data_IF_969928693630
#
_entry.id   IF_969928693630
#
_cell.length_a   1.000
_cell.length_b   1.000
_cell.length_c   1.000
_cell.angle_alpha   90.00
_cell.angle_beta   90.00
_cell.angle_gamma   90.00
#
_symmetry.space_group_name_H-M   'P 1'
#
loop_
_entity.id
_entity.type
_entity.pdbx_description
1 polymer ?
#
# COMPACT_ATOMS: atom_id res chain seq x y z
N UNK A 1 16.24 20.59 25.47
CA UNK A 1 14.87 21.85 24.97
C UNK A 1 14.16 20.80 24.48
N UNK A 2 12.76 20.30 25.34
CA UNK A 2 12.13 19.08 24.94
C UNK A 2 11.04 20.16 23.69
N UNK A 3 11.27 19.02 23.07
CA UNK A 3 10.20 19.45 21.84
C UNK A 3 8.52 18.71 22.37
N UNK A 4 7.86 19.49 22.60
CA UNK A 4 6.73 18.87 22.97
C UNK A 4 6.64 18.25 21.51
N UNK A 5 6.58 16.60 21.97
CA UNK A 5 5.56 15.90 20.95
C UNK A 5 4.08 15.97 20.55
N UNK A 6 3.49 16.59 19.42
CA UNK A 6 1.97 16.98 19.49
C UNK A 6 1.84 15.29 18.89
N UNK A 7 0.73 14.97 19.29
CA UNK A 7 -0.01 13.81 19.83
C UNK A 7 0.02 13.60 18.24
N UNK A 8 0.46 12.30 17.24
CA UNK A 8 0.87 12.49 15.63
C UNK A 8 -0.70 11.87 15.97
N UNK A 9 -1.60 12.66 14.77
CA UNK A 9 -2.75 12.37 14.39
C UNK A 9 -3.07 11.32 13.46
N UNK A 10 -3.73 10.12 14.31
CA UNK A 10 -4.01 9.02 13.58
C UNK A 10 -4.36 9.37 12.40
N UNK A 11 -4.53 8.58 11.22
CA UNK A 11 -5.38 8.38 9.99
C UNK A 11 -6.10 7.47 9.93
N UNK A 12 -5.66 6.35 10.16
CA UNK A 12 -6.70 5.49 10.29
C UNK A 12 -6.52 4.54 11.91
N UNK A 13 -7.56 4.46 12.29
CA UNK A 13 -8.34 3.61 13.74
C UNK A 13 -9.07 2.08 12.91
N UNK A 14 -8.69 1.15 13.01
CA UNK A 14 -9.12 -0.16 13.24
C UNK A 14 -9.57 -0.99 14.52
N UNK A 15 -10.19 -0.95 14.69
CA UNK A 15 -10.94 -1.84 16.03
C UNK A 15 -11.60 -3.06 16.01
N UNK A 16 -10.94 -4.38 16.38
CA UNK A 16 -11.93 -5.41 16.55
C UNK A 16 -12.45 -6.08 15.05
N UNK A 17 -11.42 -5.54 13.91
CA UNK A 17 -11.68 -5.95 12.87
C UNK A 17 -11.87 -7.57 12.95
N UNK A 18 -13.13 -7.78 12.02
CA UNK A 18 -13.58 -9.21 11.41
C UNK A 18 -13.50 -9.28 9.93
N UNK A 19 -12.69 -9.97 9.29
CA UNK A 19 -13.37 -10.35 7.97
C UNK A 19 -13.08 -11.20 7.35
N UNK A 20 -14.28 -11.86 6.51
CA UNK A 20 -14.25 -13.03 5.53
C UNK A 20 -15.01 -13.04 4.38
N UNK A 21 -14.03 -14.00 3.52
CA UNK A 21 -15.09 -13.84 2.04
C UNK A 21 -15.98 -14.61 2.20
N UNK A 22 -17.09 -14.15 1.34
CA UNK A 22 -18.24 -15.09 1.26
C UNK A 22 -19.63 -14.86 1.83
N UNK A 23 -20.63 -15.50 2.15
CA UNK A 23 -21.67 -15.31 3.30
C UNK A 23 -21.23 -15.67 4.64
N UNK A 24 -22.11 -14.86 5.51
CA UNK A 24 -22.03 -15.52 6.93
C UNK A 24 -23.03 -16.44 7.31
N UNK A 25 -24.06 -16.87 6.03
CA UNK A 25 -24.25 -18.27 6.26
C UNK A 25 -23.39 -19.31 6.12
N UNK A 26 -22.48 -19.61 5.28
CA UNK A 26 -21.66 -20.40 4.91
C UNK A 26 -20.71 -20.57 5.54
N UNK A 27 -19.86 -21.92 6.15
CA UNK A 27 -18.90 -21.79 6.89
C UNK A 27 -17.95 -21.53 6.52
N UNK A 28 -17.09 -20.45 6.94
CA UNK A 28 -15.98 -20.12 6.05
C UNK A 28 -14.72 -19.68 7.20
N UNK A 29 -13.50 -19.49 6.82
CA UNK A 29 -12.40 -19.23 7.62
C UNK A 29 -12.38 -17.67 7.48
N UNK A 30 -12.16 -17.06 8.90
CA UNK A 30 -11.85 -16.14 8.83
C UNK A 30 -10.75 -15.20 8.07
N UNK A 31 -10.58 -14.75 6.98
CA UNK A 31 -9.14 -13.86 6.18
C UNK A 31 -8.65 -13.02 7.41
N UNK A 32 -9.56 -12.16 8.47
CA UNK A 32 -8.90 -11.66 9.57
C UNK A 32 -10.11 -11.71 10.36
N UNK A 33 -9.35 -11.85 11.95
CA UNK A 33 -9.99 -11.74 13.01
C UNK A 33 -9.23 -11.21 14.57
N UNK A 34 -9.93 -10.49 14.90
CA UNK A 34 -9.43 -9.29 15.81
C UNK A 34 -8.43 -8.44 15.85
N UNK A 35 -8.35 -7.96 14.82
CA UNK A 35 -7.36 -6.84 13.59
C UNK A 35 -7.56 -5.39 14.62
N UNK A 36 -6.55 -5.19 15.55
CA UNK A 36 -6.60 -3.56 15.81
C UNK A 36 -5.12 -3.22 15.46
N UNK A 37 -5.26 -1.52 14.76
CA UNK A 37 -3.89 -1.29 13.83
C UNK A 37 -4.56 0.42 13.89
N UNK A 38 -3.88 0.61 14.27
CA UNK A 38 -3.67 2.24 13.61
C UNK A 38 -2.63 2.98 12.59
N UNK A 39 -2.21 4.21 12.34
CA UNK A 39 -1.92 4.52 11.42
C UNK A 39 -1.76 5.98 11.22
N UNK A 40 -0.45 6.38 11.59
CA UNK A 40 -0.39 7.92 11.67
C UNK A 40 -0.55 8.65 10.73
N UNK A 41 -0.47 10.03 10.48
CA UNK A 41 -0.82 10.66 9.51
C UNK A 41 1.05 11.20 9.17
N UNK A 42 1.59 11.03 7.86
CA UNK A 42 2.97 11.06 7.44
C UNK A 42 3.83 9.73 7.44
N UNK A 43 3.33 8.93 8.17
CA UNK A 43 4.05 7.56 8.02
C UNK A 43 4.09 6.47 6.93
N UNK A 44 4.95 5.91 7.09
CA UNK A 44 5.07 4.78 6.04
C UNK A 44 4.84 3.44 6.57
N UNK A 45 3.66 2.59 6.69
CA UNK A 45 3.27 1.07 6.97
C UNK A 45 3.72 0.28 6.25
N UNK A 46 4.24 -0.49 6.63
CA UNK A 46 4.99 -1.98 6.04
C UNK A 46 3.72 -2.72 6.31
N UNK A 47 3.14 -3.75 6.06
CA UNK A 47 2.50 -4.80 6.11
C UNK A 47 2.97 -6.29 5.44
N UNK A 48 3.43 -7.04 6.35
CA UNK A 48 4.53 -8.02 5.77
C UNK A 48 3.43 -9.80 7.16
N UNK A 49 4.32 -10.93 6.17
CA UNK A 49 3.51 -11.92 6.38
C UNK A 49 3.65 -13.00 5.48
N UNK A 50 2.84 -14.40 5.95
CA UNK A 50 3.08 -15.39 4.94
C UNK A 50 1.87 -15.09 3.58
N UNK A 51 2.09 -16.07 2.58
CA UNK A 51 0.50 -15.71 1.45
C UNK A 51 -0.53 -16.42 2.56
N UNK A 52 -1.59 -15.70 2.15
CA UNK A 52 -2.72 -15.88 2.68
C UNK A 52 -3.12 -15.35 4.05
N UNK A 53 -2.52 -14.47 4.55
CA UNK A 53 -2.13 -13.96 6.02
C UNK A 53 -3.19 -12.68 6.28
N UNK A 54 -3.70 -12.56 5.07
CA UNK A 54 -5.17 -11.23 4.97
C UNK A 54 -4.26 -9.91 4.52
N UNK A 55 -2.95 -9.57 4.74
CA UNK A 55 -2.51 -8.62 3.57
C UNK A 55 -3.55 -7.52 3.09
N UNK A 56 -3.12 -8.01 2.01
CA UNK A 56 -4.33 -7.91 0.43
C UNK A 56 -5.74 -7.27 0.80
N UNK A 57 -6.10 -8.14 1.99
CA UNK A 57 -7.86 -8.51 2.63
C UNK A 57 -8.19 -7.15 3.32
N UNK A 58 -7.01 -6.87 4.33
CA UNK A 58 -6.86 -5.65 5.10
C UNK A 58 -6.56 -4.07 4.43
N UNK A 59 -5.98 -4.40 3.13
CA UNK A 59 -5.59 -2.94 2.75
C UNK A 59 -6.85 -2.45 1.65
N UNK A 60 -7.58 -3.86 0.93
CA UNK A 60 -8.69 -3.57 0.49
C UNK A 60 -10.02 -2.91 1.82
N UNK A 61 -9.72 -3.40 2.76
CA UNK A 61 -10.72 -3.03 3.64
C UNK A 61 -10.16 -1.24 3.92
N UNK A 62 -9.30 -0.94 4.42
CA UNK A 62 -8.58 0.06 4.16
C UNK A 62 -8.97 0.98 3.19
N UNK A 63 -9.42 0.58 1.89
CA UNK A 63 -9.33 1.54 0.52
C UNK A 63 -11.13 1.73 1.02
N UNK A 64 -11.85 0.68 1.58
CA UNK A 64 -13.36 0.83 1.42
C UNK A 64 -13.82 0.10 0.25
N UNK A 65 -13.05 -0.69 -0.40
CA UNK A 65 -13.15 -2.09 -1.69
C UNK A 65 -13.91 -2.91 -1.31
N UNK A 66 -13.71 -3.53 0.30
CA UNK A 66 -13.98 -4.42 0.81
C UNK A 66 -15.31 -4.02 2.22
N UNK A 67 -16.00 -4.43 3.02
CA UNK A 67 -16.53 -4.23 3.65
C UNK A 67 -16.48 -4.98 5.03
N UNK A 68 -16.01 -4.64 6.50
CA UNK A 68 -16.02 -5.84 7.59
C UNK A 68 -17.12 -6.05 8.35
N UNK A 69 -17.30 -7.70 8.53
CA UNK A 69 -18.62 -8.27 9.47
C UNK A 69 -18.74 -7.90 10.66
N UNK A 70 -17.27 -7.52 11.06
CA UNK A 70 -17.58 -7.08 12.85
C UNK A 70 -16.22 -5.84 13.10
N UNK A 71 -16.34 -5.36 13.83
CA UNK A 71 -15.62 -4.15 14.05
C UNK A 71 -15.76 -2.50 13.13
N UNK A 72 -15.12 -2.28 13.51
CA UNK A 72 -14.77 -0.49 12.82
C UNK A 72 -13.88 0.28 12.33
N UNK A 73 -13.69 0.82 11.18
CA UNK A 73 -12.69 1.41 10.36
C UNK A 73 -12.63 2.91 10.41
N UNK A 74 -12.31 3.86 10.99
CA UNK A 74 -12.48 5.13 11.05
C UNK A 74 -10.79 5.66 9.85
N UNK A 75 -11.10 6.42 9.17
CA UNK A 75 -10.28 7.66 8.66
C UNK A 75 -10.36 8.98 8.84
N UNK A 76 -9.74 9.35 9.14
CA UNK A 76 -9.30 10.82 9.91
C UNK A 76 -10.86 11.50 10.74
N UNK A 77 -10.80 10.45 11.93
CA UNK A 77 -11.62 10.31 12.82
C UNK A 77 -13.43 10.02 12.22
N UNK A 78 -13.47 9.70 10.79
CA UNK A 78 -14.99 9.60 10.62
C UNK A 78 -15.09 8.15 10.08
N UNK A 79 -16.08 7.41 10.33
CA UNK A 79 -16.49 6.19 9.59
C UNK A 79 -16.21 6.04 8.89
N UNK A 80 -15.68 4.47 8.22
CA UNK A 80 -16.00 4.45 7.09
C UNK A 80 -17.07 4.17 6.21
N UNK A 81 -18.31 3.47 7.40
CA UNK A 81 -18.81 2.89 6.92
C UNK A 81 -20.22 3.68 6.50
N UNK A 82 -20.06 4.81 7.15
CA UNK A 82 -21.32 6.29 6.68
C UNK A 82 -20.48 7.17 5.89
N UNK A 83 -19.00 6.87 5.35
CA UNK A 83 -18.50 7.70 4.18
C UNK A 83 -19.03 6.90 2.78
N UNK A 84 -18.95 8.04 2.07
CA UNK A 84 -19.22 7.48 0.67
C UNK A 84 -18.03 7.26 -0.08
N UNK A 85 -18.14 6.43 -1.48
CA UNK A 85 -16.93 6.00 -2.05
C UNK A 85 -15.83 6.93 -2.45
N UNK A 86 -17.12 7.90 -2.78
CA UNK A 86 -16.26 9.06 -3.83
C UNK A 86 -15.65 10.11 -2.44
N UNK A 87 -16.22 10.02 -1.04
CA UNK A 87 -15.54 10.41 -0.12
C UNK A 87 -13.93 9.78 0.14
N UNK A 88 -14.43 9.04 0.29
CA UNK A 88 -12.86 7.84 0.62
C UNK A 88 -11.70 8.26 -0.54
N UNK A 89 -12.23 8.03 -1.90
CA UNK A 89 -11.42 8.02 -2.63
C UNK A 89 -10.99 9.51 -2.97
N UNK A 90 -11.08 10.67 -2.67
CA UNK A 90 -11.07 11.87 -2.72
C UNK A 90 -9.63 12.20 -1.61
N UNK A 91 -9.53 10.81 -0.45
CA UNK A 91 -8.60 11.03 0.52
C UNK A 91 -7.18 9.80 0.76
N UNK A 92 -7.94 8.71 -0.25
CA UNK A 92 -7.13 7.56 -0.01
C UNK A 92 -6.56 6.92 -1.77
N UNK A 93 -5.87 7.00 -1.89
CA UNK A 93 -5.44 5.89 -3.80
C UNK A 93 -5.24 4.77 -3.58
N UNK A 94 -5.53 3.64 -3.65
CA UNK A 94 -4.89 1.99 -4.35
C UNK A 94 -4.43 1.69 -5.28
N UNK A 95 -3.76 1.12 -5.28
CA UNK A 95 -2.86 0.69 -6.27
C UNK A 95 -2.78 -1.03 -5.98
N UNK A 96 -3.04 -1.29 -6.72
CA UNK A 96 -3.48 -3.04 -6.27
C UNK A 96 -1.89 -3.94 -7.13
N UNK A 97 -2.13 -5.10 -6.85
CA UNK A 97 -1.02 -5.93 -7.18
C UNK A 97 -0.55 -5.94 -8.43
N UNK A 98 -2.28 -6.73 -9.07
CA UNK A 98 -2.23 -6.80 -10.60
C UNK A 98 -2.92 -5.28 -11.24
N UNK A 99 -2.05 -5.56 -12.22
CA UNK A 99 -2.42 -4.04 -12.91
C UNK A 99 -1.93 -4.06 -14.25
N UNK A 100 -2.63 -5.57 -15.25
CA UNK A 100 -2.73 -5.82 -16.51
C UNK A 100 -3.73 -5.06 -17.13
N UNK A 101 -3.19 -4.16 -18.21
CA UNK A 101 -5.01 -3.11 -18.81
C UNK A 101 -4.93 -4.48 -19.91
N UNK A 102 -6.91 -4.03 -19.53
CA UNK A 102 -7.67 -4.96 -20.58
C UNK A 102 -7.72 -3.74 -21.90
N UNK A 103 -7.20 -2.69 -21.55
CA UNK A 103 -7.62 -1.50 -23.10
C UNK A 103 -5.98 -1.11 -23.31
N UNK A 104 -6.18 -0.49 -24.20
CA UNK A 104 -4.76 0.15 -24.86
C UNK A 104 -5.05 2.10 -24.50
N UNK A 105 -5.14 2.27 -22.96
CA UNK A 105 -4.86 3.37 -22.92
C UNK A 105 -3.75 4.03 -23.40
N UNK A 106 -3.32 5.30 -23.60
CA UNK A 106 -1.85 5.94 -23.32
C UNK A 106 -1.58 6.26 -21.80
N UNK A 107 -0.32 6.25 -21.74
CA UNK A 107 -0.24 6.74 -20.52
C UNK A 107 -0.42 7.89 -19.79
N UNK A 108 -0.86 8.86 -20.76
CA UNK A 108 -1.99 10.30 -19.93
C UNK A 108 -3.19 10.14 -19.66
N UNK A 109 -3.56 9.59 -20.56
CA UNK A 109 -5.11 9.15 -20.36
C UNK A 109 -5.38 7.81 -19.15
N UNK A 110 -4.40 7.25 -19.13
CA UNK A 110 -4.77 6.08 -17.93
C UNK A 110 -4.24 6.83 -16.54
N UNK A 111 -3.00 7.56 -16.84
CA UNK A 111 -3.12 8.69 -15.01
C UNK A 111 -3.68 9.78 -14.87
N UNK A 112 -4.55 10.37 -16.01
CA UNK A 112 -5.60 10.97 -16.19
C UNK A 112 -6.98 10.68 -15.51
N UNK A 113 -7.16 8.85 -15.83
CA UNK A 113 -8.58 8.43 -14.97
C UNK A 113 -8.42 8.41 -13.59
N UNK A 114 -6.92 9.01 -13.18
CA UNK A 114 -6.84 9.10 -11.21
C UNK A 114 -7.74 10.37 -10.77
N UNK A 115 -8.18 11.64 -12.01
CA UNK A 115 -8.80 12.72 -11.61
C UNK A 115 -10.33 12.26 -11.47
N UNK A 116 -10.73 11.35 -11.70
CA UNK A 116 -11.89 11.00 -11.72
C UNK A 116 -13.29 11.13 -10.29
N UNK A 117 -12.73 11.08 -9.02
CA UNK A 117 -13.27 11.44 -7.95
C UNK A 117 -13.30 12.99 -7.68
N UNK A 118 -12.50 14.00 -8.51
CA UNK A 118 -13.04 14.97 -8.56
C UNK A 118 -13.60 15.63 -9.59
N UNK A 119 -14.11 14.84 -10.45
CA UNK A 119 -14.83 15.60 -11.43
C UNK A 119 -16.51 15.61 -10.91
N UNK A 120 -16.57 17.46 -11.38
CA UNK A 120 -17.88 17.95 -10.52
C UNK A 120 -18.93 17.04 -11.46
N UNK A 121 -20.06 16.71 -11.48
CA UNK A 121 -21.23 15.57 -11.55
C UNK A 121 -21.79 16.89 -12.48
N UNK A 122 -21.68 17.67 -13.54
CA UNK A 122 -22.68 18.70 -13.98
C UNK A 122 -23.82 17.61 -14.42
N UNK A 123 -25.20 17.86 -14.28
CA UNK A 123 -26.84 17.20 -14.47
C UNK A 123 -26.69 17.02 -15.83
N UNK A 124 -25.65 17.85 -17.18
CA UNK A 124 -26.11 17.80 -18.00
C UNK A 124 -24.80 17.51 -19.06
N UNK A 125 -24.04 17.14 -18.24
CA UNK A 125 -22.71 16.46 -18.95
C UNK A 125 -22.64 15.26 -19.04
N UNK A 126 -23.31 14.64 -20.52
CA UNK A 126 -23.08 13.67 -21.28
C UNK A 126 -21.97 12.25 -21.17
N UNK A 127 -21.11 12.86 -20.25
CA UNK A 127 -19.84 11.82 -20.18
C UNK A 127 -19.22 12.38 -21.42
N UNK A 128 -18.63 13.36 -21.66
CA UNK A 128 -17.37 13.60 -22.88
C UNK A 128 -16.88 14.88 -22.52
N UNK A 129 -16.76 15.53 -21.08
CA UNK A 129 -16.41 16.78 -20.29
C UNK A 129 -15.34 16.64 -20.30
N UNK A 130 -14.06 16.30 -21.09
CA UNK A 130 -12.29 16.00 -20.59
C UNK A 130 -11.83 17.00 -20.41
N UNK A 131 -11.63 16.91 -18.63
CA UNK A 131 -10.78 17.08 -18.12
C UNK A 131 -10.09 18.89 -18.19
N UNK A 132 -10.69 19.59 -17.21
CA UNK A 132 -10.06 21.26 -17.17
C UNK A 132 -8.71 20.82 -17.11
N UNK A 133 -8.40 22.00 -17.36
CA UNK A 133 -6.73 22.30 -17.62
C UNK A 133 -5.48 21.94 -16.43
N UNK A 134 -6.58 22.40 -14.98
CA UNK A 134 -6.16 21.77 -14.03
C UNK A 134 -5.73 20.56 -13.43
N UNK A 135 -6.79 19.24 -14.35
CA UNK A 135 -6.70 17.86 -14.44
C UNK A 135 -5.19 17.47 -14.82
N UNK A 136 -5.33 18.14 -16.11
CA UNK A 136 -3.97 17.88 -17.20
C UNK A 136 -3.55 18.23 -16.37
N UNK A 137 -2.96 19.22 -16.17
CA UNK A 137 -1.48 19.95 -14.91
C UNK A 137 -1.43 18.67 -13.86
N UNK A 138 -2.42 18.50 -13.10
CA UNK A 138 -2.21 17.74 -11.84
C UNK A 138 -1.59 16.17 -12.50
N UNK A 139 -2.42 15.53 -13.88
CA UNK A 139 -1.70 14.71 -14.24
C UNK A 139 -0.51 15.03 -14.62
N UNK A 140 0.32 15.70 -15.60
CA UNK A 140 1.59 15.62 -15.99
C UNK A 140 2.41 16.20 -14.83
N UNK A 141 2.03 16.91 -13.51
CA UNK A 141 2.97 16.74 -12.71
C UNK A 141 3.16 15.06 -12.08
N UNK A 142 2.10 13.97 -11.97
CA UNK A 142 2.44 13.10 -11.55
C UNK A 142 2.86 12.28 -12.50
N UNK A 143 3.13 11.90 -14.01
CA UNK A 143 3.64 11.21 -14.70
C UNK A 143 5.52 12.07 -14.51
N UNK A 144 5.23 13.43 -14.39
CA UNK A 144 6.72 13.93 -13.97
C UNK A 144 7.73 13.45 -12.84
N UNK A 145 6.56 13.10 -11.78
CA UNK A 145 7.08 12.42 -10.03
C UNK A 145 7.50 11.34 -10.32
N UNK A 146 6.82 10.53 -11.05
CA UNK A 146 7.27 9.08 -11.84
C UNK A 146 7.74 8.88 -12.57
N UNK A 147 8.27 9.73 -13.18
CA UNK A 147 9.63 9.41 -14.58
C UNK A 147 8.90 8.58 -15.74
N UNK A 148 7.55 9.22 -16.08
CA UNK A 148 6.77 8.69 -16.88
C UNK A 148 6.68 9.70 -17.70
N UNK A 149 6.85 10.74 -17.92
CA UNK A 149 6.32 11.69 -18.75
C UNK A 149 6.59 12.11 -20.21
N UNK A 150 7.56 11.02 -20.36
CA UNK A 150 8.11 10.95 -21.79
C UNK A 150 7.84 9.67 -22.72
N UNK A 151 6.59 9.01 -21.80
CA UNK A 151 5.91 7.90 -22.02
C UNK A 151 4.43 8.09 -22.37
N UNK A 152 3.74 9.78 -22.49
CA UNK A 152 2.55 10.00 -22.14
C UNK A 152 1.73 9.55 -23.58
N UNK A 153 2.26 9.19 -24.78
CA UNK A 153 1.78 9.08 -25.53
C UNK A 153 1.42 7.78 -25.93
N UNK A 154 2.75 6.85 -24.91
CA UNK A 154 2.96 5.43 -25.81
C UNK A 154 1.54 4.75 -24.70
N UNK A 155 1.11 3.81 -25.36
CA UNK A 155 0.00 2.43 -24.97
C UNK A 155 0.33 1.85 -23.66
N UNK A 156 0.07 2.22 -22.61
CA UNK A 156 0.19 0.93 -21.17
C UNK A 156 0.52 -0.30 -21.69
N UNK A 157 0.21 -0.70 -22.84
CA UNK A 157 0.25 -2.23 -23.00
C UNK A 157 1.79 -2.79 -23.56
N UNK A 158 2.31 -1.24 -23.64
CA UNK A 158 3.59 -1.51 -24.68
C UNK A 158 4.88 -1.25 -23.87
N UNK A 159 4.33 -1.02 -22.55
CA UNK A 159 5.47 -0.51 -21.50
C UNK A 159 6.01 -1.90 -20.69
N UNK A 160 7.21 -1.32 -20.34
CA UNK A 160 7.75 -2.45 -19.07
C UNK A 160 7.38 -2.15 -17.88
N UNK A 161 7.06 -3.65 -17.36
CA UNK A 161 6.94 -4.12 -15.75
C UNK A 161 7.24 -2.88 -14.71
N UNK A 162 8.31 -2.12 -15.11
CA UNK A 162 8.78 -1.31 -14.66
C UNK A 162 7.89 0.23 -14.62
N UNK A 163 7.97 0.46 -16.02
CA UNK A 163 7.67 1.87 -16.50
C UNK A 163 5.41 1.59 -16.17
N UNK A 164 5.12 0.63 -16.52
CA UNK A 164 3.73 0.25 -16.10
C UNK A 164 3.28 0.51 -14.38
N UNK A 165 4.59 -0.30 -13.67
CA UNK A 165 4.10 0.17 -12.28
C UNK A 165 4.10 1.87 -11.49
N UNK A 166 5.16 2.46 -12.70
CA UNK A 166 5.55 3.70 -12.09
C UNK A 166 4.38 5.04 -12.87
N UNK A 167 3.66 3.92 -13.91
CA UNK A 167 2.41 5.00 -14.88
C UNK A 167 1.62 4.57 -13.86
N UNK A 168 0.87 3.52 -12.81
CA UNK A 168 -0.23 2.63 -12.25
C UNK A 168 -0.13 3.81 -10.70
N UNK A 169 1.12 4.13 -10.32
CA UNK A 169 1.30 4.93 -9.18
C UNK A 169 1.14 6.38 -9.61
N UNK A 170 1.59 6.82 -10.92
CA UNK A 170 0.73 8.24 -11.45
C UNK A 170 -0.53 8.62 -11.27
N UNK A 171 -1.01 7.82 -11.80
CA UNK A 171 -2.66 7.44 -12.21
C UNK A 171 -2.67 7.39 -10.41
N UNK A 172 -2.92 6.88 -9.59
CA UNK A 172 -2.73 7.06 -8.07
C UNK A 172 -2.97 8.30 -7.49
N UNK A 173 -1.48 8.92 -7.69
CA UNK A 173 -0.79 10.50 -7.43
C UNK A 173 -1.78 11.35 -7.90
N UNK A 174 -1.96 11.45 -9.42
CA UNK A 174 -3.05 12.21 -9.91
C UNK A 174 -4.33 12.24 -9.09
N UNK A 175 -4.61 11.20 -8.34
CA UNK A 175 -6.11 11.31 -7.46
C UNK A 175 -5.44 12.61 -6.26
N UNK A 176 -4.28 13.14 -5.93
CA UNK A 176 -4.17 14.05 -4.90
C UNK A 176 -4.27 13.28 -3.32
N UNK A 177 -3.98 12.45 -3.06
CA UNK A 177 -4.65 11.69 -1.83
C UNK A 177 -4.04 11.54 -1.02
N UNK A 178 -4.48 11.96 0.22
CA UNK A 178 -3.85 11.98 1.16
C UNK A 178 -3.11 10.69 1.92
N UNK A 179 -3.73 9.27 1.44
CA UNK A 179 -3.17 8.71 1.84
C UNK A 179 -2.86 7.04 0.40
N UNK A 180 -1.78 6.54 0.70
CA UNK A 180 -1.28 5.72 -0.30
C UNK A 180 -1.54 4.53 0.59
N UNK A 181 -2.34 3.46 -0.61
CA UNK A 181 -2.38 2.02 -0.59
C UNK A 181 -1.98 1.20 -1.18
N UNK A 182 -0.94 0.62 -1.09
CA UNK A 182 -0.17 0.13 -2.11
C UNK A 182 -0.07 -1.46 -1.87
N UNK A 183 -0.73 -2.67 -2.50
CA UNK A 183 0.00 -3.84 -3.03
C UNK A 183 0.47 -4.81 -3.37
N UNK A 184 1.80 -5.24 -2.88
CA UNK A 184 3.14 -5.10 -3.79
C UNK A 184 3.97 -4.69 -4.89
N UNK A 185 3.90 -3.10 -4.60
CA UNK A 185 4.93 -2.20 -5.92
C UNK A 185 5.49 -2.66 -6.55
N UNK A 186 6.33 -3.52 -5.48
CA UNK A 186 7.96 -3.52 -6.04
C UNK A 186 7.94 -5.22 -6.88
N UNK A 187 6.81 -5.91 -7.23
CA UNK A 187 6.35 -7.77 -7.30
C UNK A 187 7.04 -7.49 -8.48
N UNK A 188 7.70 -8.84 -8.94
CA UNK A 188 7.93 -8.85 -10.12
C UNK A 188 9.60 -7.64 -11.12
N UNK A 189 9.72 -6.66 -10.42
CA UNK A 189 10.52 -5.23 -10.72
C UNK A 189 12.06 -5.85 -10.71
N UNK A 190 12.88 -5.70 -11.71
CA UNK A 190 14.31 -5.87 -11.40
C UNK A 190 14.93 -4.68 -10.03
N UNK A 191 15.95 -5.02 -9.68
CA UNK A 191 16.28 -4.38 -8.45
C UNK A 191 16.88 -2.46 -8.75
N UNK A 192 16.67 -2.34 -9.66
CA UNK A 192 16.74 -0.89 -10.29
C UNK A 192 15.38 -0.06 -10.29
N UNK A 193 14.27 -0.98 -10.85
CA UNK A 193 12.92 -0.21 -10.29
C UNK A 193 12.32 -0.34 -8.98
N UNK A 194 12.60 -1.56 -8.11
CA UNK A 194 12.54 -1.84 -7.05
C UNK A 194 13.08 -0.09 -6.47
N UNK A 195 14.19 0.18 -6.70
CA UNK A 195 14.85 1.07 -5.54
C UNK A 195 14.39 2.42 -6.20
N UNK A 196 14.14 2.56 -7.25
CA UNK A 196 13.32 4.02 -8.04
C UNK A 196 11.96 4.42 -6.83
N UNK A 197 10.98 3.03 -7.13
CA UNK A 197 9.60 3.24 -6.62
C UNK A 197 9.50 3.31 -4.86
N UNK A 198 11.12 2.74 -4.56
CA UNK A 198 10.76 3.17 -3.02
C UNK A 198 11.27 4.15 -2.87
N UNK A 199 12.33 4.98 -3.54
CA UNK A 199 12.69 5.93 -3.39
C UNK A 199 12.13 7.17 -3.72
N UNK A 200 11.08 7.40 -4.72
CA UNK A 200 10.04 8.35 -5.10
C UNK A 200 8.72 7.75 -3.56
N UNK A 201 8.38 6.89 -3.71
CA UNK A 201 7.85 6.38 -2.12
C UNK A 201 8.53 7.87 -0.71
N UNK A 202 9.34 7.17 -0.12
CA UNK A 202 9.86 7.95 0.91
C UNK A 202 10.30 9.31 0.33
N UNK A 203 10.64 9.89 -0.82
CA UNK A 203 10.07 11.08 -1.08
C UNK A 203 8.86 12.08 -0.79
N UNK A 204 8.00 11.62 -1.50
CA UNK A 204 6.97 11.70 -1.27
C UNK A 204 6.00 11.90 0.17
N UNK A 205 6.73 10.39 0.92
CA UNK A 205 6.08 10.92 2.15
C UNK A 205 7.25 11.95 3.17
N UNK A 206 7.95 11.91 2.67
CA UNK A 206 9.32 12.91 3.72
C UNK A 206 9.11 14.47 3.25
N UNK A 207 8.62 15.01 1.69
CA UNK A 207 8.58 16.38 1.29
C UNK A 207 7.20 16.73 1.12
N UNK A 208 6.16 15.89 1.15
CA UNK A 208 4.38 15.95 0.55
C UNK A 208 3.67 15.64 1.87
N UNK A 209 4.53 14.87 3.37
CA UNK A 209 3.71 14.56 4.49
C UNK A 209 2.71 13.24 4.03
N UNK A 210 3.10 12.40 2.81
CA UNK A 210 1.77 11.45 2.16
C UNK A 210 1.91 10.44 3.05
N UNK A 211 0.81 10.02 3.47
CA UNK A 211 0.60 8.60 4.72
C UNK A 211 0.62 7.61 3.61
N UNK A 212 1.68 6.35 3.76
CA UNK A 212 1.70 5.21 2.86
C UNK A 212 1.37 4.32 3.80
N UNK A 213 0.80 3.14 3.45
CA UNK A 213 0.60 1.74 3.70
C UNK A 213 0.77 0.35 2.09
N UNK A 214 1.79 0.10 2.40
CA UNK A 214 2.50 -0.68 1.97
C UNK A 214 2.61 -2.27 2.13
N UNK A 215 1.89 -2.90 1.23
CA UNK A 215 2.13 -4.34 1.44
C UNK A 215 3.30 -5.17 0.82
N UNK A 216 4.28 -5.62 1.57
CA UNK A 216 5.86 -6.26 0.88
C UNK A 216 5.71 -7.61 1.41
N UNK A 217 6.26 -8.65 0.42
CA UNK A 217 6.98 -10.04 0.60
C UNK A 217 8.37 -9.60 0.54
N UNK A 218 9.16 -8.73 0.13
CA UNK A 218 10.37 -8.20 0.79
C UNK A 218 10.60 -7.52 2.52
N UNK A 219 10.72 -8.40 3.24
CA UNK A 219 11.16 -7.94 4.73
C UNK A 219 12.26 -6.75 4.61
N UNK A 220 13.38 -6.99 3.75
CA UNK A 220 14.39 -6.07 3.89
C UNK A 220 13.65 -4.53 3.02
N UNK A 221 13.08 -4.48 2.34
CA UNK A 221 12.49 -3.18 2.03
C UNK A 221 11.87 -2.53 2.84
N UNK A 222 10.62 -3.29 3.25
CA UNK A 222 10.15 -3.19 4.47
C UNK A 222 10.74 -2.71 5.78
N UNK A 223 12.15 -3.56 6.01
CA UNK A 223 12.76 -2.85 7.29
C UNK A 223 13.60 -1.57 6.33
N UNK A 224 14.05 -0.93 5.66
CA UNK A 224 14.62 -0.02 5.24
C UNK A 224 13.81 1.33 4.77
N UNK A 225 12.73 1.05 4.34
CA UNK A 225 12.12 1.82 3.66
C UNK A 225 10.65 2.17 4.72
N UNK A 226 10.08 1.40 5.65
CA UNK A 226 8.94 1.52 7.09
C UNK A 226 9.18 2.37 8.02
N UNK A 227 8.45 3.33 8.57
CA UNK A 227 8.76 3.73 9.95
C UNK A 227 8.29 2.67 11.09
N UNK A 228 7.14 2.04 10.18
CA UNK A 228 6.75 0.62 11.44
C UNK A 228 6.05 -0.38 10.50
N UNK A 229 6.28 -1.37 11.32
CA UNK A 229 6.03 -2.67 10.56
C UNK A 229 4.40 -3.07 11.48
N UNK A 230 3.51 -3.93 10.34
CA UNK A 230 2.45 -4.63 11.03
C UNK A 230 2.51 -6.21 10.08
N UNK A 231 2.80 -7.40 11.15
CA UNK A 231 3.11 -8.41 10.78
C UNK A 231 2.18 -9.61 11.07
N UNK A 232 1.17 -9.34 10.05
CA UNK A 232 -0.05 -10.70 10.02
C UNK A 232 0.53 -11.78 9.84
N UNK A 233 -0.27 -13.03 10.24
CA UNK A 233 -0.34 -14.23 10.45
C UNK A 233 -1.21 -15.11 10.17
N UNK A 234 -2.03 -15.78 9.80
CA UNK A 234 -3.15 -16.30 10.00
C UNK A 234 -4.70 -16.01 10.13
N UNK A 235 -4.47 -14.14 9.48
CA UNK A 235 -5.33 -13.62 9.92
C UNK A 235 -5.38 -12.45 11.06
N UNK A 236 -4.54 -12.54 12.38
CA UNK A 236 -4.03 -11.58 13.18
C UNK A 236 -2.76 -11.08 13.12
N UNK A 237 -2.75 -10.04 14.12
CA UNK A 237 -1.80 -9.17 14.18
C UNK A 237 -0.76 -9.76 14.96
N UNK A 238 0.60 -10.13 14.21
CA UNK A 238 1.45 -10.74 15.56
C UNK A 238 2.42 -10.17 16.09
N UNK A 239 2.78 -9.01 15.54
CA UNK A 239 3.25 -7.77 15.76
C UNK A 239 3.37 -7.00 15.10
N UNK A 240 3.64 -5.70 15.88
CA UNK A 240 3.61 -4.76 15.34
C UNK A 240 5.07 -3.59 16.00
N UNK A 241 5.40 -2.63 15.30
CA UNK A 241 6.66 -1.73 15.88
C UNK A 241 7.54 -1.69 14.92
N UNK A 242 8.62 -0.77 15.33
CA UNK A 242 9.90 -0.56 14.20
C UNK A 242 10.48 -1.66 13.60
N UNK A 243 10.92 -1.73 12.62
CA UNK A 243 11.71 -2.61 12.35
C UNK A 243 12.68 -3.28 13.17
N UNK A 244 13.39 -2.49 14.14
CA UNK A 244 14.30 -3.04 15.15
C UNK A 244 13.10 -3.75 16.15
N UNK A 245 12.14 -3.75 16.55
CA UNK A 245 10.71 -4.28 17.14
C UNK A 245 10.43 -5.95 16.55
N UNK A 246 10.25 -5.65 15.10
CA UNK A 246 9.37 -6.84 14.98
C UNK A 246 10.45 -7.47 14.22
N UNK A 247 11.50 -7.19 13.44
CA UNK A 247 12.02 -8.25 12.29
C UNK A 247 13.64 -8.79 13.54
N UNK A 248 12.83 -9.54 14.91
CA UNK A 248 13.92 -10.00 15.55
C UNK A 248 13.61 -11.36 15.23
N UNK A 249 14.87 -12.03 15.47
CA UNK A 249 14.97 -13.84 15.04
C UNK A 249 13.67 -14.63 15.09
N UNK A 250 13.11 -14.33 16.58
CA UNK A 250 12.37 -15.22 17.27
C UNK A 250 10.89 -15.07 16.64
N UNK A 251 10.27 -13.16 16.53
CA UNK A 251 9.58 -12.95 15.65
C UNK A 251 9.30 -13.42 14.57
N UNK A 252 10.10 -13.68 13.55
CA UNK A 252 10.21 -13.90 12.23
C UNK A 252 10.00 -15.66 12.06
N UNK A 253 10.63 -16.65 13.38
CA UNK A 253 10.58 -17.53 13.37
C UNK A 253 9.08 -18.43 13.55
N UNK A 254 8.63 -17.61 14.73
CA UNK A 254 6.98 -17.73 14.99
C UNK A 254 6.12 -17.44 13.64
N UNK A 255 6.80 -16.37 13.11
CA UNK A 255 5.47 -15.91 11.79
C UNK A 255 6.17 -16.99 10.52
N UNK A 256 6.75 -17.06 10.27
CA UNK A 256 7.14 -17.62 8.83
C UNK A 256 7.84 -19.13 8.95
N UNK A 257 8.06 -19.57 10.60
CA UNK A 257 7.85 -21.34 10.94
C UNK A 257 9.52 -21.52 10.47
N UNK A 258 10.08 -20.39 10.17
CA UNK A 258 11.65 -21.04 9.53
C UNK A 258 12.38 -20.25 10.35
N UNK A 259 13.63 -20.94 10.34
CA UNK A 259 15.31 -19.81 10.94
C UNK A 259 15.54 -18.88 10.21
N UNK A 260 15.48 -18.01 10.54
CA UNK A 260 16.31 -16.49 9.46
C UNK A 260 17.84 -16.08 10.27
N UNK A 261 18.59 -15.36 9.78
CA UNK A 261 19.79 -14.81 10.51
C UNK A 261 19.31 -13.45 10.24
N UNK A 262 19.29 -12.60 11.45
CA UNK A 262 19.34 -11.24 11.40
C UNK A 262 20.60 -10.28 11.47
N UNK A 263 21.22 -9.57 10.30
CA UNK A 263 21.99 -8.60 10.94
C UNK A 263 21.81 -7.09 10.95
N UNK A 264 22.62 -6.46 11.17
CA UNK A 264 22.52 -5.07 10.70
C UNK A 264 22.98 -4.71 9.61
N UNK A 265 22.09 -3.93 8.83
CA UNK A 265 22.45 -2.98 7.42
C UNK A 265 23.42 -2.25 7.78
N UNK A 266 24.59 -2.23 6.55
CA UNK A 266 26.29 -1.73 7.28
C UNK A 266 25.78 -0.22 6.77
N UNK A 267 24.93 0.45 6.36
CA UNK A 267 24.83 1.70 6.02
C UNK A 267 23.34 2.40 6.81
N UNK A 268 22.85 1.58 6.90
CA UNK A 268 21.10 2.56 8.08
C UNK A 268 21.61 1.70 9.55
N UNK A 269 22.04 0.56 9.03
CA UNK A 269 22.39 0.31 10.74
C UNK A 269 20.48 -0.68 11.22
N UNK A 270 19.85 -0.45 10.03
CA UNK A 270 18.51 -1.44 10.78
C UNK A 270 18.83 -2.91 10.14
N UNK A 271 17.56 -3.65 10.51
CA UNK A 271 17.37 -5.39 10.49
C UNK A 271 17.54 -5.72 9.06
N UNK A 272 18.37 -6.32 8.70
CA UNK A 272 18.64 -7.14 7.45
C UNK A 272 18.32 -8.67 7.72
N UNK A 273 17.40 -8.83 6.90
CA UNK A 273 17.17 -10.42 7.16
C UNK A 273 17.98 -11.33 5.63
N UNK A 274 19.10 -12.40 6.47
CA UNK A 274 19.65 -12.76 5.44
C UNK A 274 18.98 -14.99 5.48
N UNK A 275 18.72 -15.16 4.30
CA UNK A 275 18.11 -16.79 4.26
C UNK A 275 19.43 -17.42 4.95
N UNK A 276 19.45 -18.05 6.06
CA UNK A 276 20.66 -19.28 5.77
C UNK A 276 21.01 -20.68 4.68
N UNK A 277 22.15 -20.70 5.10
CA UNK A 277 22.59 -21.53 3.68
C UNK A 277 22.14 -23.51 4.65
N UNK A 278 21.06 -23.62 4.01
CA UNK A 278 20.50 -24.64 5.04
C UNK A 278 20.72 -26.27 4.27
N UNK A 279 21.34 -27.23 4.43
CA UNK A 279 21.18 -28.38 3.77
C UNK A 279 19.62 -29.25 4.02
N UNK A 280 19.43 -29.49 2.61
CA UNK A 280 18.68 -29.84 1.93
C UNK A 280 18.25 -31.86 2.84
N UNK A 281 17.68 -31.81 3.95
CA UNK A 281 17.21 -33.02 4.01
C UNK A 281 15.91 -33.64 3.92
N UNK A 282 16.01 -34.68 2.70
CA UNK A 282 14.11 -35.14 2.18
C UNK A 282 13.94 -35.73 3.73
N UNK A 283 13.05 -35.79 4.17
CA UNK A 283 12.23 -36.16 5.75
C UNK A 283 12.07 -35.56 6.71
N UNK A 284 12.45 -34.40 6.79
CA UNK A 284 11.63 -33.15 7.45
C UNK A 284 11.01 -32.33 6.79
N UNK A 285 9.05 -32.96 6.72
CA UNK A 285 8.13 -31.76 6.62
C UNK A 285 7.69 -32.02 8.14
#
# INVERSE_FOLDING_TARGET
MNALMTPTQSVYEVRTLFFRYGSLREPGTWALRDVNVHVNAGEMLGIVGPNGSGKTSLLKLLAKILRPQKGEITLFGQSLDTATQIEVARQVAFVPQDNQPTFSFSVAETVLMGRFPHRRRSRWDYGFGWDSREDCAVAQQAMTTMDVAHLAERSIMDLSGGERQRTVIARALAQTPKVLLLDEPTAFLDLQHQLDICSVLRFLKEDRGLTIVMVSHDLNIASQYCDRILMLKDGVVSAMGSSMEVMRPEVLQAVYGCSVLVDSHPESGLPRITLPRERFHPGKS
#
